data_IF_962496309663
#
_entry.id   IF_962496309663
#
_cell.length_a   1.000
_cell.length_b   1.000
_cell.length_c   1.000
_cell.angle_alpha   90.00
_cell.angle_beta   90.00
_cell.angle_gamma   90.00
#
_symmetry.space_group_name_H-M   'P 1'
#
loop_
_entity.id
_entity.type
_entity.pdbx_description
1 polymer ?
#
# COMPACT_ATOMS: atom_id res chain seq x y z
N UNK A 1 30.65 -37.00 -12.81
CA UNK A 1 29.56 -36.00 -12.55
C UNK A 1 29.70 -34.93 -11.41
N UNK A 2 29.98 -33.98 -11.26
CA UNK A 2 30.32 -33.17 -9.92
C UNK A 2 28.70 -32.65 -9.55
N UNK A 3 28.37 -32.91 -8.44
CA UNK A 3 27.23 -32.59 -7.66
C UNK A 3 27.49 -30.82 -7.63
N UNK A 4 26.92 -30.16 -7.96
CA UNK A 4 27.16 -28.67 -7.74
C UNK A 4 26.06 -28.33 -6.38
N UNK A 5 26.23 -28.97 -5.00
CA UNK A 5 25.77 -28.55 -4.17
C UNK A 5 25.80 -27.06 -3.70
N UNK A 6 25.00 -26.31 -4.40
CA UNK A 6 24.55 -24.93 -3.77
C UNK A 6 24.27 -25.11 -2.59
N UNK A 7 25.15 -24.83 -1.58
CA UNK A 7 25.35 -24.13 -0.22
C UNK A 7 23.93 -23.55 0.26
N UNK A 8 22.76 -24.27 0.60
CA UNK A 8 21.61 -23.62 1.15
C UNK A 8 22.23 -23.77 2.51
N UNK A 9 22.26 -21.95 2.81
CA UNK A 9 22.54 -22.24 4.64
C UNK A 9 21.31 -22.49 5.04
N UNK A 10 21.25 -23.89 5.58
CA UNK A 10 20.21 -24.32 6.42
C UNK A 10 20.80 -25.47 7.41
N UNK A 11 20.52 -24.95 8.73
CA UNK A 11 20.08 -26.21 9.56
C UNK A 11 19.81 -27.59 9.41
N UNK A 12 20.24 -28.34 10.23
CA UNK A 12 20.11 -29.65 9.98
C UNK A 12 18.79 -29.90 9.94
N UNK A 13 18.29 -29.15 11.46
CA UNK A 13 17.05 -29.67 11.30
C UNK A 13 16.13 -28.94 10.84
N UNK A 14 16.15 -27.83 10.23
CA UNK A 14 15.22 -27.03 9.16
C UNK A 14 15.26 -27.80 8.07
N UNK A 15 16.50 -28.76 7.80
CA UNK A 15 16.46 -29.80 6.39
C UNK A 15 15.80 -30.60 6.49
N UNK A 16 15.62 -31.27 7.98
CA UNK A 16 14.70 -32.87 8.48
C UNK A 16 13.41 -32.41 8.34
N UNK A 17 13.14 -31.44 8.66
CA UNK A 17 11.29 -30.56 8.59
C UNK A 17 11.25 -30.00 7.10
N UNK A 18 11.85 -30.01 6.30
CA UNK A 18 11.30 -29.61 4.91
C UNK A 18 10.87 -27.61 4.83
N UNK A 19 11.50 -27.33 5.69
CA UNK A 19 11.74 -25.65 6.40
C UNK A 19 12.31 -25.25 5.05
N UNK A 20 12.09 -24.72 4.19
CA UNK A 20 13.04 -23.68 2.83
C UNK A 20 12.22 -22.41 3.48
N UNK A 21 12.88 -21.44 2.81
CA UNK A 21 12.82 -19.84 3.21
C UNK A 21 11.82 -19.53 2.49
N UNK A 22 11.18 -19.06 3.25
CA UNK A 22 9.38 -18.47 3.15
C UNK A 22 9.06 -17.43 2.04
N UNK A 23 10.19 -17.00 1.41
CA UNK A 23 10.16 -15.93 0.10
C UNK A 23 9.18 -14.62 -0.01
N UNK A 24 8.92 -14.27 1.88
CA UNK A 24 8.18 -13.12 1.62
C UNK A 24 8.61 -12.00 2.21
N UNK A 25 10.17 -11.99 2.46
CA UNK A 25 10.67 -10.83 2.97
C UNK A 25 11.05 -9.97 1.55
N UNK A 26 11.31 -10.79 0.46
CA UNK A 26 11.87 -10.10 -0.79
C UNK A 26 10.45 -9.14 -1.49
N UNK A 27 9.29 -10.15 -1.44
CA UNK A 27 7.92 -9.39 -1.81
C UNK A 27 7.62 -8.11 -0.76
N UNK A 28 7.55 -8.15 0.07
CA UNK A 28 7.66 -7.11 1.33
C UNK A 28 8.08 -5.75 0.98
N UNK A 29 9.78 -6.10 1.28
CA UNK A 29 10.80 -4.98 0.72
C UNK A 29 9.71 -4.24 -1.08
N UNK A 30 10.04 -4.71 -1.68
CA UNK A 30 9.64 -4.15 -2.93
C UNK A 30 8.55 -3.86 -3.01
N UNK A 31 6.99 -3.99 -2.11
CA UNK A 31 5.90 -3.36 -2.03
C UNK A 31 6.40 -2.33 -1.55
N UNK A 32 7.00 -1.97 -0.42
CA UNK A 32 7.43 -0.31 0.39
C UNK A 32 7.54 0.04 -0.81
N UNK A 33 8.81 -0.19 -1.11
CA UNK A 33 9.65 0.80 -2.33
C UNK A 33 8.87 1.10 -3.59
N UNK A 34 8.46 0.13 -3.56
CA UNK A 34 7.51 0.90 -5.38
C UNK A 34 6.56 1.72 -5.02
N UNK A 35 5.67 0.93 -3.50
CA UNK A 35 4.65 2.37 -3.24
C UNK A 35 5.03 3.69 -3.02
N UNK A 36 6.42 3.88 -2.26
CA UNK A 36 7.07 4.74 -2.05
C UNK A 36 7.62 5.54 -2.76
N UNK A 37 7.99 4.69 -3.98
CA UNK A 37 8.49 5.88 -5.34
C UNK A 37 7.09 6.59 -6.00
N UNK A 38 5.91 5.13 -6.17
CA UNK A 38 4.72 5.74 -6.64
C UNK A 38 3.93 7.78 -6.08
N UNK A 39 3.90 6.87 -4.51
CA UNK A 39 3.35 7.84 -3.90
C UNK A 39 4.31 9.26 -3.76
N UNK A 40 5.77 9.34 -4.18
CA UNK A 40 6.71 10.29 -3.77
C UNK A 40 6.44 11.30 -5.52
N UNK A 41 6.07 10.17 -6.59
CA UNK A 41 6.23 11.11 -8.04
C UNK A 41 4.71 11.39 -8.15
N UNK A 42 3.47 10.62 -7.06
CA UNK A 42 2.56 11.04 -7.62
C UNK A 42 2.01 12.46 -6.60
N UNK A 43 2.64 13.09 -5.71
CA UNK A 43 2.32 13.95 -4.18
C UNK A 43 2.91 15.22 -5.55
N UNK A 44 3.67 15.55 -5.79
CA UNK A 44 4.06 17.40 -6.77
C UNK A 44 2.83 17.73 -7.57
N UNK A 45 2.46 16.04 -7.90
CA UNK A 45 1.11 16.17 -9.09
C UNK A 45 -0.54 16.25 -8.42
N UNK A 46 -0.58 15.95 -7.39
CA UNK A 46 -1.77 16.42 -6.26
C UNK A 46 -1.69 17.43 -5.68
N UNK A 47 -0.24 17.85 -5.54
CA UNK A 47 -0.04 19.04 -4.80
C UNK A 47 -0.51 20.24 -5.87
N UNK A 48 0.17 19.89 -6.92
CA UNK A 48 -0.04 21.04 -8.61
C UNK A 48 -1.90 21.70 -8.34
N UNK A 49 -2.76 20.24 -8.34
CA UNK A 49 -4.11 19.95 -8.64
C UNK A 49 -4.88 20.62 -7.73
N UNK A 50 -4.59 20.66 -6.21
CA UNK A 50 -4.46 21.13 -5.20
C UNK A 50 -4.46 22.71 -5.00
N UNK A 51 -3.15 23.23 -5.80
CA UNK A 51 -3.21 24.82 -5.50
C UNK A 51 -3.63 25.58 -6.40
N UNK A 52 -4.43 24.41 -8.03
CA UNK A 52 -4.68 25.32 -8.73
C UNK A 52 -6.36 25.17 -8.40
N UNK A 53 -6.63 24.71 -7.31
CA UNK A 53 -7.86 24.79 -6.21
C UNK A 53 -8.11 26.01 -5.68
N UNK A 54 -6.88 26.64 -4.58
CA UNK A 54 -6.97 27.68 -3.77
C UNK A 54 -7.78 29.17 -4.43
N UNK A 55 -8.84 29.25 -3.70
CA UNK A 55 -9.75 30.49 -4.00
C UNK A 55 -11.06 29.75 -4.96
N UNK A 56 -10.77 28.56 -5.67
CA UNK A 56 -11.94 28.02 -6.66
C UNK A 56 -13.32 27.83 -6.15
N UNK A 57 -14.49 28.35 -6.52
CA UNK A 57 -15.89 28.20 -5.89
C UNK A 57 -16.23 26.35 -6.20
N UNK A 58 -17.31 26.16 -5.32
CA UNK A 58 -17.41 25.00 -5.53
C UNK A 58 -17.88 23.77 -6.84
N UNK A 59 -18.21 24.75 -8.01
CA UNK A 59 -18.51 23.96 -9.48
C UNK A 59 -17.42 23.70 -10.13
N UNK A 60 -16.49 24.96 -9.89
CA UNK A 60 -14.87 24.42 -10.71
C UNK A 60 -14.67 23.60 -9.86
N UNK A 61 -14.42 23.18 -8.55
CA UNK A 61 -13.90 22.32 -7.71
C UNK A 61 -14.23 20.98 -8.20
N UNK A 62 -15.67 20.89 -8.04
CA UNK A 62 -16.19 19.70 -8.45
C UNK A 62 -15.80 19.02 -9.83
N UNK A 63 -15.60 20.48 -10.92
CA UNK A 63 -14.97 20.04 -12.32
C UNK A 63 -13.56 20.04 -12.64
N UNK A 64 -12.84 19.85 -11.72
CA UNK A 64 -11.43 19.86 -11.74
C UNK A 64 -11.20 18.14 -11.31
N UNK A 65 -12.14 18.27 -9.99
CA UNK A 65 -11.95 17.02 -9.12
C UNK A 65 -11.95 15.65 -9.74
N UNK A 66 -13.88 15.82 -10.33
CA UNK A 66 -14.39 14.92 -11.25
C UNK A 66 -13.72 14.98 -12.55
N UNK A 67 -12.34 15.53 -13.01
CA UNK A 67 -11.81 15.02 -14.32
C UNK A 67 -11.52 13.71 -14.31
N UNK A 68 -11.44 12.77 -15.34
CA UNK A 68 -11.34 11.33 -15.68
C UNK A 68 -9.60 11.42 -15.50
N UNK A 69 -8.58 12.41 -15.97
CA UNK A 69 -7.24 12.52 -15.57
C UNK A 69 -7.01 12.90 -14.32
N UNK A 70 -7.75 13.07 -13.42
CA UNK A 70 -7.41 13.74 -12.05
C UNK A 70 -7.86 12.78 -11.34
N UNK A 71 -9.09 12.37 -11.57
CA UNK A 71 -9.73 10.79 -10.62
C UNK A 71 -8.65 9.73 -10.63
N UNK A 72 -8.20 9.45 -12.22
CA UNK A 72 -7.13 8.46 -12.90
C UNK A 72 -5.75 8.61 -11.77
N UNK A 73 -5.62 10.05 -11.36
CA UNK A 73 -4.05 10.01 -10.62
C UNK A 73 -4.58 10.12 -9.29
N UNK A 74 -5.80 10.67 -8.89
CA UNK A 74 -5.74 10.38 -7.30
C UNK A 74 -6.34 8.72 -6.88
N UNK A 75 -7.01 7.98 -7.82
CA UNK A 75 -7.25 6.39 -7.39
C UNK A 75 -5.90 6.26 -7.28
N UNK A 76 -4.89 6.54 -7.83
CA UNK A 76 -3.56 6.04 -8.35
C UNK A 76 -2.79 6.15 -6.51
N UNK A 77 -2.77 7.47 -6.25
CA UNK A 77 -2.48 8.22 -5.14
C UNK A 77 -3.07 7.48 -4.17
N UNK A 78 -4.60 7.26 -3.96
CA UNK A 78 -4.92 6.78 -2.85
C UNK A 78 -4.56 5.27 -2.96
N UNK A 79 -4.29 4.39 -3.84
CA UNK A 79 -4.00 3.17 -3.68
C UNK A 79 -2.49 3.12 -3.03
N UNK A 80 -1.40 3.54 -3.76
CA UNK A 80 -0.42 4.23 -3.65
C UNK A 80 -0.42 3.86 -1.93
N UNK A 81 -0.35 5.22 -1.52
CA UNK A 81 -0.55 5.87 0.25
C UNK A 81 -0.99 4.36 1.04
N UNK A 82 -2.42 4.25 0.63
CA UNK A 82 -3.48 3.05 1.71
C UNK A 82 -1.87 1.69 1.28
N UNK A 83 -1.70 1.10 0.55
CA UNK A 83 -1.17 0.06 0.29
C UNK A 83 0.27 0.27 0.78
N UNK A 84 0.77 1.52 0.64
CA UNK A 84 2.48 2.01 1.81
C UNK A 84 2.18 2.47 3.78
N UNK A 85 1.01 2.57 4.03
CA UNK A 85 0.29 2.84 5.36
C UNK A 85 0.31 1.72 5.71
N UNK A 86 -0.57 0.30 5.21
CA UNK A 86 -0.89 -1.14 5.47
C UNK A 86 0.46 -1.28 6.17
N UNK A 87 1.56 -1.51 5.10
CA UNK A 87 2.71 -2.53 5.06
C UNK A 87 3.41 -1.93 6.18
N UNK A 88 3.65 -0.26 6.07
CA UNK A 88 4.32 0.22 7.28
C UNK A 88 3.95 -0.12 8.76
N UNK A 89 2.44 -0.01 8.45
CA UNK A 89 1.60 -0.84 10.11
C UNK A 89 2.08 -2.12 10.89
N UNK A 90 2.02 -2.78 9.59
CA UNK A 90 2.68 -4.50 9.41
C UNK A 90 3.39 -4.02 10.09
N UNK A 91 5.19 -3.27 9.39
CA UNK A 91 6.48 -3.38 10.57
C UNK A 91 6.30 -2.78 11.54
N UNK A 92 5.35 -1.88 12.12
CA UNK A 92 5.02 -1.91 13.73
C UNK A 92 4.66 -2.32 14.54
N UNK A 93 3.70 -3.10 13.86
CA UNK A 93 2.58 -4.14 14.90
C UNK A 93 3.36 -5.10 14.71
N UNK A 94 4.22 -6.01 13.93
CA UNK A 94 5.18 -7.10 14.11
C UNK A 94 6.26 -6.80 14.78
N UNK A 95 7.04 -5.39 15.17
CA UNK A 95 8.06 -5.25 16.13
C UNK A 95 7.94 -4.95 16.94
N UNK A 96 6.49 -4.24 17.37
CA UNK A 96 6.19 -3.82 19.01
C UNK A 96 5.42 -4.71 19.59
N UNK A 97 4.16 -5.30 19.07
CA UNK A 97 3.25 -6.22 19.51
C UNK A 97 3.68 -7.63 19.95
N UNK A 98 4.41 -8.11 20.85
CA UNK A 98 4.78 -9.22 21.47
C UNK A 98 4.13 -10.25 21.88
N UNK A 99 2.32 -10.21 21.87
CA UNK A 99 1.64 -10.97 22.20
C UNK A 99 0.56 -11.79 20.77
N UNK A 100 0.61 -12.99 20.49
CA UNK A 100 1.07 -13.49 19.36
C UNK A 100 -0.81 -13.30 19.25
N UNK A 101 -1.28 -13.83 20.02
CA UNK A 101 -3.57 -13.34 19.51
C UNK A 101 -3.29 -11.58 19.60
N UNK A 102 -2.73 -10.56 20.23
CA UNK A 102 -3.02 -9.25 19.18
C UNK A 102 -2.33 -9.26 18.80
N UNK A 103 -1.62 -9.56 18.13
CA UNK A 103 -0.46 -9.18 16.97
C UNK A 103 -1.23 -9.24 15.81
N UNK A 104 -2.16 -10.78 15.82
CA UNK A 104 -3.30 -11.21 14.80
C UNK A 104 -4.50 -10.41 14.53
N UNK A 105 -4.94 -10.01 15.80
CA UNK A 105 -5.99 -9.12 15.87
C UNK A 105 -5.38 -7.63 15.35
N UNK A 106 -4.23 -7.06 15.50
CA UNK A 106 -4.08 -5.99 15.03
C UNK A 106 -3.60 -6.12 13.78
N UNK A 107 -2.99 -7.00 13.19
CA UNK A 107 -2.59 -6.79 11.48
C UNK A 107 -4.38 -7.01 11.01
N UNK A 108 -5.31 -7.86 11.61
CA UNK A 108 -6.89 -7.74 11.08
C UNK A 108 -7.21 -6.94 10.73
N UNK A 109 -6.83 -6.07 11.83
CA UNK A 109 -7.63 -4.76 12.15
C UNK A 109 -7.36 -3.68 11.02
N UNK A 110 -5.63 -3.51 11.34
CA UNK A 110 -4.97 -2.79 9.75
C UNK A 110 -5.78 -3.01 8.74
N UNK A 111 -5.56 -4.60 8.10
CA UNK A 111 -5.88 -4.55 6.87
C UNK A 111 -7.48 -4.17 6.44
N UNK A 112 -8.44 -4.22 7.07
CA UNK A 112 -9.97 -4.33 7.26
C UNK A 112 -9.57 -2.70 7.35
N UNK A 113 -9.21 -2.00 8.07
CA UNK A 113 -9.77 -0.59 8.28
C UNK A 113 -8.66 0.37 6.80
N UNK A 114 -7.76 -0.61 6.02
CA UNK A 114 -7.34 -0.27 4.74
C UNK A 114 -8.38 -0.51 4.01
N UNK A 115 -8.75 -1.21 3.91
CA UNK A 115 -9.72 -1.93 2.88
C UNK A 115 -11.01 -0.96 3.04
N UNK A 116 -11.39 -0.65 4.19
CA UNK A 116 -12.83 0.19 4.43
C UNK A 116 -12.60 1.54 3.94
N UNK A 117 -11.50 2.31 4.15
CA UNK A 117 -11.14 3.53 4.11
C UNK A 117 -10.60 3.85 2.27
N UNK A 118 -9.73 2.61 1.96
CA UNK A 118 -9.79 2.68 0.66
C UNK A 118 -11.48 2.53 -0.29
N UNK A 119 -12.06 1.38 -0.43
CA UNK A 119 -13.28 1.58 -0.59
C UNK A 119 -14.19 3.20 -0.28
N UNK A 120 -14.12 3.51 0.73
CA UNK A 120 -15.00 4.62 0.94
C UNK A 120 -14.55 5.76 -0.06
N UNK A 121 -13.13 5.99 -0.30
CA UNK A 121 -12.10 7.27 -0.71
C UNK A 121 -12.33 6.98 -2.54
N UNK A 122 -12.27 5.38 -2.79
CA UNK A 122 -12.51 4.84 -3.98
C UNK A 122 -13.81 5.87 -4.34
N UNK A 123 -14.95 4.87 -3.87
CA UNK A 123 -15.99 5.56 -4.09
C UNK A 123 -16.40 6.75 -4.45
N UNK A 124 -15.88 7.70 -3.87
CA UNK A 124 -16.34 9.19 -3.36
C UNK A 124 -15.57 9.93 -4.93
N UNK A 125 -14.17 9.37 -5.34
CA UNK A 125 -13.66 9.71 -6.41
C UNK A 125 -14.43 9.35 -7.52
N UNK A 126 -14.65 8.39 -7.87
CA UNK A 126 -15.39 7.51 -8.68
C UNK A 126 -16.81 8.46 -8.83
N UNK A 127 -17.68 8.67 -7.70
CA UNK A 127 -18.74 9.38 -7.26
C UNK A 127 -18.68 10.67 -8.32
N UNK A 128 -17.45 11.08 -8.12
CA UNK A 128 -17.37 12.83 -8.40
C UNK A 128 -17.35 12.84 -10.12
N UNK A 129 -16.35 11.22 -10.16
CA UNK A 129 -15.72 11.63 -11.99
C UNK A 129 -17.07 10.75 -12.50
N UNK A 130 -18.09 10.55 -12.08
CA UNK A 130 -18.75 9.77 -13.21
C UNK A 130 -20.26 10.90 -12.93
N UNK A 131 -20.61 11.74 -12.18
CA UNK A 131 -21.01 12.34 -11.87
C UNK A 131 -22.64 12.21 -11.47
N UNK A 132 -22.27 11.28 -11.02
CA UNK A 132 -23.18 10.96 -9.87
C UNK A 132 -23.06 11.67 -8.59
#
# INVERSE_FOLDING_TARGET
MSDTQTSRIQTPLARVRGLGSARDGTAHFWQIRVTAIAALLLTPIILAVLFSLVGADHATMKRVIGHPAVAVVLLLMLAATLQHMRLGMQVIIEDYVHSEGSKLVFLMLNTFFTVLVGAACAFAVLKLSLGA
#
